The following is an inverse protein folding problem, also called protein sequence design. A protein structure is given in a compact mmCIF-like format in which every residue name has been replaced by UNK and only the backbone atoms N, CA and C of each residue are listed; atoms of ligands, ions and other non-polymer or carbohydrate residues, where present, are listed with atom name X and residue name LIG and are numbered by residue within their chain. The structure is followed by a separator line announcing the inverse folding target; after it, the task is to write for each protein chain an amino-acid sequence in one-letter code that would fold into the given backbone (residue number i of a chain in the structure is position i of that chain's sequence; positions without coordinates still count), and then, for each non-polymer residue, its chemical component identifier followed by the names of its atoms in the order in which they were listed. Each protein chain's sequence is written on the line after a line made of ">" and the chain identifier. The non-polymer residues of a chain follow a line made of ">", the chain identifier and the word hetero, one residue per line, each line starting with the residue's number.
data_IF_018929169702
#
_entry.id   IF_018929169702
#
_cell.length_a   1.000
_cell.length_b   1.000
_cell.length_c   1.000
_cell.angle_alpha   90.00
_cell.angle_beta   90.00
_cell.angle_gamma   90.00
#
_symmetry.space_group_name_H-M   'P 1'
#
loop_
_entity.id
_entity.type
_entity.pdbx_description
1 polymer ?
#
# COMPACT_ATOMS: atom_id res chain seq x y z
N UNK A 1 -2.58 -6.12 -8.39
CA UNK A 1 -3.55 -6.14 -7.11
C UNK A 1 -3.50 -7.39 -6.01
N UNK A 2 -3.83 -6.84 -5.06
CA UNK A 2 -3.76 -7.88 -3.70
C UNK A 2 -5.03 -7.66 -2.88
N UNK A 3 -5.23 -8.54 -2.10
CA UNK A 3 -6.86 -8.39 -0.71
C UNK A 3 -6.43 -8.23 0.28
N UNK A 4 -6.59 -7.34 1.08
CA UNK A 4 -6.50 -7.51 2.20
C UNK A 4 -7.67 -7.08 3.16
N UNK A 5 -8.10 -8.12 4.21
CA UNK A 5 -9.28 -8.08 4.65
C UNK A 5 -10.08 -8.44 3.98
N UNK A 6 -11.23 -7.15 3.74
CA UNK A 6 -12.33 -7.14 2.67
C UNK A 6 -12.15 -5.77 2.36
N UNK A 7 -10.68 -5.56 1.57
CA UNK A 7 -10.50 -4.92 0.53
C UNK A 7 -10.00 -5.32 -0.53
N UNK A 8 -10.22 -4.83 -1.71
CA UNK A 8 -9.35 -4.94 -2.75
C UNK A 8 -8.86 -3.83 -2.96
N UNK A 9 -7.21 -3.84 -3.31
CA UNK A 9 -6.25 -3.03 -3.69
C UNK A 9 -5.66 -3.41 -5.26
N UNK A 10 -5.78 -2.29 -6.02
CA UNK A 10 -5.67 -2.07 -7.39
C UNK A 10 -4.75 -0.59 -7.53
N UNK A 11 -3.66 -1.34 -7.96
CA UNK A 11 -2.57 -0.18 -8.68
C UNK A 11 -3.30 0.14 -10.06
N UNK A 12 -2.68 1.38 -10.95
CA UNK A 12 -3.36 1.94 -11.73
C UNK A 12 -1.45 2.27 -12.78
N UNK A 13 -1.78 2.18 -14.34
CA UNK A 13 -0.69 2.72 -14.47
C UNK A 13 -0.30 3.97 -14.65
N UNK A 14 -1.31 5.05 -14.01
CA UNK A 14 -1.29 6.07 -13.63
C UNK A 14 -0.26 6.60 -12.15
N UNK A 15 -0.07 5.58 -11.55
CA UNK A 15 0.60 5.97 -10.21
C UNK A 15 -0.35 5.86 -8.96
N UNK A 16 -1.96 5.69 -9.34
CA UNK A 16 -2.56 5.96 -8.61
C UNK A 16 -2.71 4.24 -7.72
N UNK A 17 -3.55 4.38 -6.17
CA UNK A 17 -3.59 2.91 -5.82
C UNK A 17 -5.01 3.41 -5.10
N UNK A 18 -5.82 2.22 -5.30
CA UNK A 18 -7.39 1.88 -5.50
C UNK A 18 -7.66 0.81 -4.27
N UNK A 19 -8.58 1.52 -3.06
CA UNK A 19 -9.52 0.49 -2.23
C UNK A 19 -10.87 0.02 -2.81
N UNK A 20 -10.92 -0.79 -3.20
CA UNK A 20 -12.66 -1.21 -2.89
C UNK A 20 -12.95 -2.01 -2.00
N UNK A 21 -13.84 -2.20 -1.67
CA UNK A 21 -14.79 -2.90 -0.77
C UNK A 21 -14.78 -4.41 -1.58
N UNK A 22 -14.62 -5.52 -0.62
CA UNK A 22 -14.99 -7.05 -1.65
C UNK A 22 -16.94 -6.75 -1.08
N UNK A 23 -16.74 -5.88 -0.21
CA UNK A 23 -18.81 -6.91 0.26
C UNK A 23 -19.79 -5.61 -0.96
N UNK A 24 -19.57 -4.70 -0.94
CA UNK A 24 -20.25 -4.12 -1.83
C UNK A 24 -19.48 -3.16 -3.75
N UNK A 25 -18.73 -3.13 -3.44
CA UNK A 25 -17.83 -3.17 -4.67
C UNK A 25 -17.17 -1.43 -4.56
N UNK A 26 -17.57 -0.77 -3.51
CA UNK A 26 -17.92 0.75 -3.70
C UNK A 26 -16.26 1.06 -3.52
N UNK A 27 -15.95 2.53 -4.38
CA UNK A 27 -14.51 2.65 -3.68
C UNK A 27 -14.38 3.48 -2.59
N UNK A 28 -13.57 2.67 -1.85
CA UNK A 28 -13.28 3.30 -0.48
C UNK A 28 -11.78 4.11 -0.30
N UNK A 29 -10.74 4.08 -0.99
CA UNK A 29 -10.32 5.19 -0.88
C UNK A 29 -9.16 5.22 -2.42
N UNK A 30 -8.33 6.20 -2.43
CA UNK A 30 -7.59 6.53 -3.84
C UNK A 30 -6.62 7.12 -3.15
N UNK A 31 -5.15 6.74 -3.49
CA UNK A 31 -4.01 7.33 -3.05
C UNK A 31 -3.45 7.69 -4.74
N UNK A 32 -2.75 9.07 -5.01
CA UNK A 32 -1.59 9.52 -5.60
C UNK A 32 -0.37 8.79 -5.00
N UNK A 33 -0.05 7.58 -5.00
CA UNK A 33 1.28 7.10 -4.01
C UNK A 33 2.74 7.24 -5.39
N UNK A 34 2.42 7.15 -6.92
CA UNK A 34 3.35 7.00 -7.57
C UNK A 34 3.57 7.85 -8.81
N UNK A 35 4.84 8.57 -9.43
CA UNK A 35 4.42 9.32 -10.53
C UNK A 35 4.48 8.81 -11.75
N UNK A 36 4.67 7.25 -11.97
CA UNK A 36 4.78 6.34 -12.92
C UNK A 36 3.84 4.74 -12.42
N UNK A 37 3.28 3.90 -13.40
CA UNK A 37 3.00 2.91 -13.09
C UNK A 37 3.13 2.05 -11.85
N UNK A 38 2.21 1.59 -11.44
CA UNK A 38 1.85 0.75 -10.44
C UNK A 38 2.33 -0.41 -10.86
N UNK A 39 3.22 -1.06 -10.47
CA UNK A 39 3.96 -2.33 -11.01
C UNK A 39 3.53 -3.56 -10.39
N UNK A 40 3.38 -3.56 -8.80
CA UNK A 40 3.49 -4.47 -7.62
C UNK A 40 2.42 -3.62 -6.55
N UNK A 41 1.68 -5.26 -5.69
CA UNK A 41 1.40 -4.60 -4.55
C UNK A 41 1.50 -5.86 -3.80
N UNK A 42 1.70 -5.46 -2.38
CA UNK A 42 1.91 -6.78 -1.75
C UNK A 42 1.34 -6.37 0.19
N UNK A 43 1.01 -7.47 0.79
CA UNK A 43 0.15 -7.25 1.87
C UNK A 43 0.89 -7.84 2.76
N UNK A 44 0.78 -7.09 4.10
CA UNK A 44 1.14 -7.67 5.34
C UNK A 44 -0.26 -8.02 6.07
N UNK A 45 -0.61 -9.39 6.21
CA UNK A 45 -2.01 -9.07 7.68
C UNK A 45 -1.65 -8.65 8.50
N UNK A 46 -0.80 -9.18 9.51
CA UNK A 46 -1.14 -9.04 10.79
C UNK A 46 -0.92 -7.66 11.29
N UNK A 47 0.36 -6.90 10.63
CA UNK A 47 0.19 -5.18 10.66
C UNK A 47 -0.68 -4.64 9.88
N UNK A 48 -1.36 -4.98 9.12
CA UNK A 48 -2.48 -4.27 7.71
C UNK A 48 -2.13 -3.16 7.22
N UNK A 49 -0.23 -3.88 6.82
CA UNK A 49 0.58 -2.78 5.75
C UNK A 49 0.36 -3.40 4.41
N UNK A 50 0.19 -2.12 3.52
CA UNK A 50 0.13 -2.61 1.82
C UNK A 50 1.23 -1.53 1.29
N UNK A 51 2.17 -2.69 0.91
CA UNK A 51 3.90 -2.36 -0.06
C UNK A 51 3.38 -2.29 -1.25
N UNK A 52 3.58 -0.97 -2.15
CA UNK A 52 3.15 -1.09 -3.77
C UNK A 52 4.61 -0.32 -4.25
N UNK A 53 5.24 -0.98 -5.38
CA UNK A 53 5.85 -0.34 -5.87
C UNK A 53 5.72 -0.13 -7.29
N UNK A 54 6.93 0.96 -8.41
CA UNK A 54 6.54 1.51 -9.20
C UNK A 54 7.51 1.81 -10.43
N UNK A 55 7.85 2.17 -11.24
CA UNK A 55 8.50 2.05 -12.77
C UNK A 55 9.19 3.41 -12.03
N UNK A 56 8.41 4.34 -11.21
CA UNK A 56 9.39 5.48 -10.74
C UNK A 56 10.76 5.44 -9.60
N UNK A 57 10.84 3.97 -9.59
CA UNK A 57 12.09 3.22 -8.97
C UNK A 57 11.76 3.73 -7.37
N UNK A 58 10.33 4.24 -6.50
CA UNK A 58 9.94 4.43 -5.52
C UNK A 58 9.23 2.79 -5.25
N UNK A 59 9.18 2.36 -4.12
CA UNK A 59 8.80 1.92 -3.20
C UNK A 59 7.87 2.36 -1.58
N UNK A 60 6.75 2.02 -1.60
CA UNK A 60 5.42 2.82 -0.61
C UNK A 60 5.31 1.79 0.14
N UNK A 61 5.35 2.11 1.39
CA UNK A 61 4.62 1.52 2.88
C UNK A 61 3.35 1.92 3.43
N UNK A 62 1.87 1.65 2.99
CA UNK A 62 1.13 1.99 3.93
C UNK A 62 0.24 1.24 5.08
N UNK A 63 0.19 2.05 6.27
CA UNK A 63 -1.20 1.31 6.98
C UNK A 63 -2.49 1.46 6.43
N UNK A 64 -3.26 0.49 6.44
CA UNK A 64 -4.71 0.55 6.49
C UNK A 64 -5.47 0.29 7.85
N UNK A 65 -6.22 1.53 7.87
CA UNK A 65 -6.94 1.57 9.39
C UNK A 65 -8.19 1.08 8.56
N UNK A 66 -8.45 0.01 9.26
CA UNK A 66 -10.31 -0.36 8.95
C UNK A 66 -11.13 0.57 10.33
N UNK A 67 -11.97 1.47 9.96
CA UNK A 67 -13.26 2.31 10.63
C UNK A 67 -13.66 1.01 11.48
N UNK A 68 -14.15 0.53 12.79
CA UNK A 68 -15.07 -0.04 13.13
C UNK A 68 -16.16 0.87 12.70
N UNK A 69 -17.52 0.25 12.20
CA UNK A 69 -18.69 0.53 11.67
C UNK A 69 -19.60 1.40 13.03
N UNK A 70 -18.86 2.84 13.14
CA UNK A 70 -19.54 2.97 14.67
C UNK A 70 -21.32 3.47 14.23
N UNK A 71 -21.46 2.74 14.96
CA UNK A 71 -23.24 2.04 14.83
C UNK A 71 -23.90 3.41 15.02
N UNK A 72 -23.40 4.61 15.70
CA UNK A 72 -24.20 5.90 14.99
C UNK A 72 -23.70 7.22 15.21
N UNK A 73 -23.51 7.45 14.14
CA UNK A 73 -22.94 8.94 13.58
C UNK A 73 -24.21 9.38 12.65
N UNK A 74 -25.20 9.94 12.73
CA UNK A 74 -25.89 11.21 11.74
C UNK A 74 -25.02 12.19 11.42
N UNK A 75 -24.76 11.66 10.38
CA UNK A 75 -24.25 12.89 9.49
C UNK A 75 -25.21 13.38 8.28
N UNK A 76 -25.90 14.01 8.50
CA UNK A 76 -26.88 15.01 7.38
C UNK A 76 -26.28 15.75 6.52
N UNK A 77 -24.71 14.82 5.67
CA UNK A 77 -24.78 15.41 4.72
C UNK A 77 -23.88 14.42 3.85
N UNK A 78 -24.34 14.70 2.60
CA UNK A 78 -24.41 13.57 1.73
C UNK A 78 -22.43 13.02 1.25
N UNK A 79 -22.43 11.93 1.59
CA UNK A 79 -21.43 11.32 1.26
C UNK A 79 -20.28 11.72 1.56
N UNK A 80 -19.60 11.91 2.55
CA UNK A 80 -18.51 11.80 2.73
C UNK A 80 -17.70 10.90 3.91
N UNK A 81 -18.56 9.90 4.82
CA UNK A 81 -17.96 9.48 5.68
C UNK A 81 -17.83 7.71 5.35
N UNK A 82 -17.33 6.94 4.59
CA UNK A 82 -16.81 5.69 4.83
C UNK A 82 -15.58 5.70 4.03
N UNK A 83 -14.84 6.89 4.08
CA UNK A 83 -13.28 6.36 3.73
C UNK A 83 -12.49 5.56 4.60
N UNK A 84 -11.79 4.82 4.28
CA UNK A 84 -10.76 4.02 5.07
C UNK A 84 -9.71 5.28 4.93
N UNK A 85 -8.59 4.95 6.15
CA UNK A 85 -7.51 5.71 6.46
C UNK A 85 -6.43 4.95 5.52
N UNK A 86 -6.21 5.15 4.95
CA UNK A 86 -4.88 4.85 4.36
C UNK A 86 -3.50 5.55 5.09
N UNK A 87 -2.85 5.27 5.98
CA UNK A 87 -1.34 5.93 6.68
C UNK A 87 -0.15 5.86 5.80
N UNK A 88 0.48 6.73 5.32
CA UNK A 88 1.86 6.54 4.70
C UNK A 88 2.72 6.31 6.34
N UNK A 89 3.18 4.72 6.02
CA UNK A 89 4.37 4.88 6.77
C UNK A 89 6.15 5.39 6.49
N UNK A 90 6.26 4.66 5.34
CA UNK A 90 7.67 4.77 4.74
C UNK A 90 7.70 4.53 3.41
N UNK A 91 8.75 4.92 2.86
CA UNK A 91 9.06 5.02 1.46
C UNK A 91 10.55 4.49 1.37
N UNK A 92 10.92 4.15 0.70
CA UNK A 92 12.45 4.01 -0.20
C UNK A 92 12.53 3.99 -1.31
N UNK A 93 13.73 3.93 -1.98
CA UNK A 93 13.94 3.86 -3.55
C UNK A 93 15.34 3.16 -4.45
N UNK A 94 15.12 2.62 -4.90
CA UNK A 94 16.18 1.85 -6.08
C UNK A 94 16.55 3.06 -7.47
N UNK A 95 17.82 3.63 -7.13
CA UNK A 95 17.75 4.99 -8.24
C UNK A 95 17.98 4.04 -9.20
N UNK A 96 17.28 5.24 -10.37
CA UNK A 96 17.47 5.10 -11.90
C UNK A 96 17.05 3.41 -11.99
N UNK A 97 16.06 3.05 -11.13
CA UNK A 97 15.49 1.78 -11.73
C UNK A 97 14.58 1.23 -11.58
N UNK A 98 13.75 0.61 -12.71
CA UNK A 98 12.59 0.43 -12.28
C UNK A 98 12.06 -0.45 -11.28
N UNK A 99 10.94 -0.61 -10.29
CA UNK A 99 10.99 -1.64 -9.77
C UNK A 99 9.57 -2.30 -10.23
N UNK A 100 9.76 -3.76 -10.66
CA UNK A 100 9.57 -4.45 -11.19
C UNK A 100 8.69 -5.69 -10.06
N UNK A 101 9.28 -6.18 -9.16
CA UNK A 101 8.60 -6.61 -7.79
C UNK A 101 9.14 -6.04 -6.84
N UNK A 102 8.15 -6.10 -5.42
CA UNK A 102 8.09 -6.10 -4.36
C UNK A 102 7.11 -6.44 -3.47
N UNK A 103 7.63 -7.44 -2.14
CA UNK A 103 6.84 -8.28 -1.82
C UNK A 103 7.61 -8.18 -0.16
N UNK A 104 6.13 -8.29 0.44
CA UNK A 104 7.00 -8.23 2.07
C UNK A 104 7.17 -9.76 2.21
N UNK A 105 7.85 -10.22 2.77
CA UNK A 105 8.72 -11.61 3.35
C UNK A 105 8.12 -11.90 4.75
N UNK A 106 7.72 -10.98 5.33
CA UNK A 106 6.52 -11.91 6.30
C UNK A 106 5.51 -10.94 6.59
N UNK A 107 4.41 -11.69 7.39
CA UNK A 107 3.37 -11.59 7.83
C UNK A 107 2.95 -9.91 8.68
N UNK A 108 4.18 -9.89 9.49
CA UNK A 108 3.92 -8.82 10.39
C UNK A 108 4.58 -7.28 9.22
N UNK A 109 5.24 -7.56 7.91
CA UNK A 109 5.68 -6.39 7.18
C UNK A 109 7.08 -5.70 7.30
N UNK A 110 7.11 -6.84 8.55
CA UNK A 110 9.09 -6.11 8.57
C UNK A 110 9.63 -6.46 7.98
N UNK A 111 10.19 -7.09 6.80
CA UNK A 111 11.09 -7.30 5.68
C UNK A 111 10.20 -7.52 4.56
N UNK A 112 11.19 -6.82 3.77
CA UNK A 112 10.66 -6.21 1.92
C UNK A 112 11.51 -7.28 1.17
N UNK A 113 11.28 -8.12 0.09
CA UNK A 113 12.22 -8.01 -0.88
C UNK A 113 11.79 -7.24 -2.66
N UNK A 114 12.78 -6.83 -2.65
CA UNK A 114 12.47 -5.94 -4.06
C UNK A 114 13.29 -6.22 -5.11
N UNK A 115 12.77 -6.26 -6.61
CA UNK A 115 13.33 -6.45 -7.54
C UNK A 115 13.18 -5.39 -8.51
N UNK A 116 14.18 -4.86 -9.52
CA UNK A 116 13.91 -4.37 -10.40
C UNK A 116 14.53 -4.58 -11.68
N UNK A 117 14.46 -3.90 -12.96
CA UNK A 117 14.91 -4.09 -14.22
C UNK A 117 15.64 -4.44 -14.46
N UNK A 118 16.71 -3.40 -14.80
CA UNK A 118 18.09 -3.55 -14.86
C UNK A 118 19.53 -3.75 -14.21
N UNK A 119 18.44 -4.41 -12.33
CA UNK A 119 19.51 -5.26 -11.72
C UNK A 119 19.64 -6.70 -11.48
N UNK A 120 20.31 -7.22 -12.01
CA UNK A 120 20.59 -9.01 -11.39
C UNK A 120 20.63 -8.79 -9.68
N UNK A 121 19.80 -8.48 -8.74
CA UNK A 121 19.53 -8.53 -7.14
C UNK A 121 18.42 -8.53 -7.10
N UNK A 122 18.25 -9.52 -6.29
CA UNK A 122 17.40 -8.87 -5.22
C UNK A 122 17.50 -8.10 -3.96
N UNK A 123 16.73 -7.12 -3.98
CA UNK A 123 17.01 -6.27 -2.70
C UNK A 123 16.43 -6.60 -1.25
N UNK A 124 17.36 -7.10 -0.67
CA UNK A 124 16.53 -6.94 1.38
C UNK A 124 16.47 -5.65 1.91
N UNK A 125 15.20 -5.43 1.90
CA UNK A 125 14.65 -4.36 3.00
C UNK A 125 14.54 -5.13 4.47
N UNK A 126 15.13 -4.43 5.78
CA UNK A 126 14.33 -4.34 7.26
C UNK A 126 13.95 -3.12 7.60
N UNK A 127 13.14 -2.97 7.84
CA UNK A 127 12.00 -2.02 8.37
C UNK A 127 12.62 -1.85 10.05
N UNK A 128 13.61 -1.09 10.76
CA UNK A 128 13.33 -1.06 12.33
C UNK A 128 13.09 0.37 12.77
N UNK A 129 12.14 0.19 13.61
CA UNK A 129 12.17 1.34 15.12
C UNK A 129 13.33 2.22 15.16
N UNK A 130 13.22 3.50 14.62
CA UNK A 130 14.33 4.83 14.87
C UNK A 130 14.94 4.34 16.44
N UNK A 131 15.69 3.83 17.14
CA UNK A 131 16.19 4.04 18.51
C UNK A 131 15.59 5.30 19.06
N UNK A 132 15.07 5.70 20.26
CA UNK A 132 14.59 6.86 20.50
C UNK A 132 16.47 6.81 21.57
N UNK A 133 17.12 8.21 20.84
CA UNK A 133 18.33 8.38 21.93
C UNK A 133 17.42 9.25 23.00
#
# INVERSE_FOLDING_TARGET
>A
MNILRKQVIVGTVRGRVLFYSVSGGELMAEVCAHARAVTCISVAPESAYVLTGSEDGRFIVYKLHTRKPQAYQLDLTFKKSVLNKVEYRFSDELPNCAIMGAQFTNGRGSNIAVACFDHNAIYGYRIVKKASV
#
